data_IF_643124319529
#
_entry.id   IF_643124319529
#
_cell.length_a   1.000
_cell.length_b   1.000
_cell.length_c   1.000
_cell.angle_alpha   90.00
_cell.angle_beta   90.00
_cell.angle_gamma   90.00
#
_symmetry.space_group_name_H-M   'P 1'
#
loop_
_entity.id
_entity.type
_entity.pdbx_description
1 polymer ?
#
# COMPACT_ATOMS: atom_id res chain seq x y z
N UNK A 1 18.72 -15.58 14.05
CA UNK A 1 18.28 -14.91 13.16
C UNK A 1 18.78 -14.02 12.31
N UNK A 2 18.87 -14.29 11.13
CA UNK A 2 19.46 -13.25 10.14
C UNK A 2 19.68 -11.93 9.93
N UNK A 3 20.60 -11.13 9.80
CA UNK A 3 20.82 -10.06 9.81
C UNK A 3 19.49 -8.88 8.89
N UNK A 4 19.40 -9.72 7.99
CA UNK A 4 18.21 -8.95 7.11
C UNK A 4 16.59 -9.03 7.83
N UNK A 5 16.30 -9.88 8.54
CA UNK A 5 14.99 -9.77 9.27
C UNK A 5 14.98 -8.57 10.04
N UNK A 6 16.16 -8.51 10.93
CA UNK A 6 16.16 -6.99 11.91
C UNK A 6 16.25 -5.88 10.96
N UNK A 7 16.67 -6.12 9.57
CA UNK A 7 16.86 -4.79 8.75
C UNK A 7 16.01 -3.97 8.25
N UNK A 8 14.79 -5.86 7.77
CA UNK A 8 13.60 -5.33 6.95
C UNK A 8 12.44 -4.66 8.50
N UNK A 9 13.01 -5.42 9.79
CA UNK A 9 12.25 -4.87 11.21
C UNK A 9 12.45 -3.06 11.09
N UNK A 10 14.04 -2.85 10.99
CA UNK A 10 14.31 -1.21 11.55
C UNK A 10 13.48 -0.76 10.07
N UNK A 11 13.31 -0.97 9.13
CA UNK A 11 12.72 -0.44 8.07
C UNK A 11 11.05 -0.01 8.45
N UNK A 12 10.54 -0.65 9.16
CA UNK A 12 9.22 -0.97 9.11
C UNK A 12 8.34 -0.07 10.00
N UNK A 13 10.07 0.05 11.10
CA UNK A 13 9.40 0.91 12.74
C UNK A 13 10.47 2.49 11.75
N UNK A 14 10.99 2.93 11.24
CA UNK A 14 11.52 4.10 10.72
C UNK A 14 10.09 5.31 11.12
N UNK A 15 8.95 5.42 10.87
CA UNK A 15 8.16 6.28 10.78
C UNK A 15 7.07 5.56 11.78
N UNK A 16 6.56 6.17 12.69
CA UNK A 16 5.11 6.07 13.32
C UNK A 16 4.09 5.82 12.56
N UNK A 17 3.27 4.74 12.72
CA UNK A 17 2.11 4.03 11.46
C UNK A 17 1.16 4.77 12.09
N UNK A 18 0.01 6.04 11.08
CA UNK A 18 -0.89 6.85 10.95
C UNK A 18 -2.20 6.02 11.32
N UNK A 19 -3.00 6.41 11.30
CA UNK A 19 -4.54 6.24 11.58
C UNK A 19 -5.11 7.03 10.17
N UNK A 20 -5.95 6.06 9.41
CA UNK A 20 -6.27 6.59 8.08
C UNK A 20 -7.95 6.14 8.51
N UNK A 21 -8.50 6.85 7.92
CA UNK A 21 -10.05 6.82 8.37
C UNK A 21 -10.72 7.13 7.19
N UNK A 22 -11.45 5.78 6.12
CA UNK A 22 -12.35 6.16 5.53
C UNK A 22 -13.35 7.18 5.56
N UNK A 23 -13.45 8.33 4.58
CA UNK A 23 -14.62 9.28 5.36
C UNK A 23 -15.99 8.95 4.57
N UNK A 24 -16.03 8.08 3.71
CA UNK A 24 -17.59 7.51 3.57
C UNK A 24 -18.30 6.55 4.26
N UNK A 25 -16.98 5.28 4.40
CA UNK A 25 -17.53 4.06 5.46
C UNK A 25 -17.03 4.48 6.75
N UNK A 26 -16.30 5.41 7.45
CA UNK A 26 -15.96 5.33 8.76
C UNK A 26 -15.17 4.54 9.38
N UNK A 27 -14.88 3.93 8.32
CA UNK A 27 -13.82 2.62 8.67
C UNK A 27 -12.54 3.56 9.02
N UNK A 28 -11.53 2.78 10.12
CA UNK A 28 -10.52 3.05 10.48
C UNK A 28 -9.44 1.93 10.30
N UNK A 29 -8.22 2.33 9.59
CA UNK A 29 -7.31 1.40 10.01
C UNK A 29 -6.11 2.06 10.41
N UNK A 30 -5.32 1.29 11.26
CA UNK A 30 -3.57 1.32 11.28
C UNK A 30 -2.92 1.48 10.06
N UNK A 31 -2.04 2.23 9.59
CA UNK A 31 -1.28 2.01 8.56
C UNK A 31 0.52 2.07 8.16
N UNK A 32 0.79 1.33 8.56
CA UNK A 32 2.32 1.21 8.17
C UNK A 32 2.73 1.32 6.89
N UNK A 33 3.07 2.77 6.77
CA UNK A 33 3.82 3.25 5.43
C UNK A 33 5.21 2.80 5.52
N UNK A 34 5.77 2.94 4.12
CA UNK A 34 7.04 2.40 3.52
C UNK A 34 7.84 3.35 2.17
N UNK A 35 8.34 4.49 3.12
CA UNK A 35 8.69 5.46 1.92
C UNK A 35 10.31 4.70 1.21
N UNK A 36 10.79 3.67 1.32
CA UNK A 36 11.45 2.84 1.03
C UNK A 36 11.27 1.77 -0.40
N UNK A 37 10.11 1.64 -0.22
CA UNK A 37 9.79 1.23 -1.53
C UNK A 37 9.41 1.51 -2.84
N UNK A 38 9.66 2.71 -3.25
CA UNK A 38 9.40 3.44 -4.55
C UNK A 38 9.94 5.13 -4.59
N UNK A 39 10.36 5.19 -6.08
CA UNK A 39 11.02 6.71 -6.10
C UNK A 39 9.68 7.51 -6.29
N UNK A 40 9.36 8.66 -5.42
CA UNK A 40 8.08 9.46 -5.76
C UNK A 40 8.11 10.03 -7.33
N UNK A 41 9.16 10.46 -7.50
CA UNK A 41 9.53 11.23 -8.77
C UNK A 41 9.99 10.71 -9.91
N UNK A 42 9.32 8.77 -9.96
CA UNK A 42 9.98 8.00 -11.15
C UNK A 42 9.09 8.44 -11.88
N UNK A 43 9.00 8.26 -13.25
CA UNK A 43 8.02 8.46 -14.44
C UNK A 43 7.45 6.80 -14.56
N UNK A 44 6.20 7.14 -14.60
CA UNK A 44 5.64 5.79 -15.05
C UNK A 44 4.59 6.19 -15.83
N UNK A 45 3.83 5.13 -16.22
CA UNK A 45 2.87 5.21 -17.48
C UNK A 45 1.33 4.14 -16.88
N UNK A 46 0.59 4.58 -16.97
CA UNK A 46 -0.79 4.35 -17.20
C UNK A 46 -1.79 4.17 -18.06
N UNK A 47 -2.76 3.74 -17.76
CA UNK A 47 -4.09 3.82 -18.89
C UNK A 47 -4.93 4.73 -17.85
N UNK A 48 -5.83 5.42 -18.53
CA UNK A 48 -6.55 5.91 -18.01
C UNK A 48 -8.18 6.40 -19.25
N UNK A 49 -9.36 5.90 -19.06
CA UNK A 49 -10.23 6.49 -20.20
C UNK A 49 -9.95 5.50 -21.47
N UNK A 50 -9.06 4.42 -21.52
CA UNK A 50 -7.98 4.31 -23.19
C UNK A 50 -6.73 4.74 -23.15
N UNK A 51 -6.53 6.17 -22.80
CA UNK A 51 -5.12 6.71 -23.20
C UNK A 51 -4.20 5.97 -22.20
N UNK A 52 -2.78 6.32 -22.45
CA UNK A 52 -1.63 5.98 -21.90
C UNK A 52 -1.32 7.55 -21.14
N UNK A 53 -1.38 7.74 -20.12
CA UNK A 53 -0.80 8.78 -19.36
C UNK A 53 0.84 8.41 -18.77
N UNK A 54 1.83 9.48 -18.79
CA UNK A 54 2.57 9.45 -18.36
C UNK A 54 2.97 10.62 -17.45
N UNK A 55 3.15 10.17 -15.91
CA UNK A 55 3.76 10.93 -14.95
C UNK A 55 4.77 10.11 -13.69
N UNK A 56 4.49 11.10 -12.87
CA UNK A 56 5.44 10.92 -11.65
C UNK A 56 4.67 9.41 -11.22
N UNK A 57 5.62 9.08 -9.65
CA UNK A 57 4.43 8.53 -9.05
C UNK A 57 3.86 9.20 -8.12
N UNK A 58 3.89 10.31 -7.75
CA UNK A 58 3.00 11.54 -6.75
C UNK A 58 2.06 11.57 -7.76
N UNK A 59 1.48 12.13 -9.09
CA UNK A 59 1.07 12.36 -10.25
C UNK A 59 -0.12 10.52 -10.20
N UNK A 60 0.52 9.85 -9.91
CA UNK A 60 -0.04 8.73 -10.00
C UNK A 60 -0.91 8.81 -8.84
N UNK A 61 -0.67 8.34 -7.93
CA UNK A 61 -1.36 8.67 -6.74
C UNK A 61 -1.72 9.23 -6.65
N UNK A 62 -2.09 10.48 -6.81
CA UNK A 62 -3.03 11.59 -6.77
C UNK A 62 -4.56 11.25 -7.71
N UNK A 63 -4.27 10.29 -8.72
CA UNK A 63 -5.56 9.43 -9.54
C UNK A 63 -5.85 8.44 -8.65
N UNK A 64 -5.08 8.34 -7.53
CA UNK A 64 -5.83 6.76 -6.35
C UNK A 64 -4.47 5.93 -6.76
N UNK A 65 -3.94 5.66 -7.59
CA UNK A 65 -3.47 4.40 -8.17
C UNK A 65 -2.22 4.44 -7.31
N UNK A 66 -2.06 3.25 -7.03
CA UNK A 66 -0.55 2.48 -6.16
C UNK A 66 0.78 3.45 -6.92
N UNK A 67 1.66 3.59 -6.51
CA UNK A 67 2.48 4.25 -6.59
C UNK A 67 3.72 2.65 -7.25
N UNK A 68 4.77 2.71 -8.40
CA UNK A 68 4.98 1.76 -8.74
C UNK A 68 6.20 1.77 -8.15
N UNK A 69 6.33 0.52 -7.70
CA UNK A 69 7.55 -0.01 -6.56
C UNK A 69 9.07 -0.05 -6.96
N UNK A 70 10.35 -0.53 -6.71
CA UNK A 70 11.51 -0.62 -7.11
C UNK A 70 11.54 -2.02 -7.82
N UNK A 71 10.45 -3.35 -7.67
CA UNK A 71 10.03 -4.10 -8.33
C UNK A 71 9.43 -4.43 -9.42
N UNK A 72 9.21 -2.87 -10.06
CA UNK A 72 8.31 -2.52 -11.47
C UNK A 72 6.92 -3.46 -11.39
N UNK A 73 6.16 -3.28 -10.00
CA UNK A 73 5.03 -3.83 -9.48
C UNK A 73 4.49 -2.04 -8.87
N UNK A 74 3.18 -2.52 -8.72
CA UNK A 74 2.19 -1.43 -7.94
C UNK A 74 2.69 -1.70 -6.20
N UNK A 75 3.07 -1.07 -5.69
CA UNK A 75 3.14 -1.55 -4.14
C UNK A 75 1.51 -1.62 -4.08
N UNK A 76 1.27 -2.65 -2.96
CA UNK A 76 0.70 -3.13 -2.53
C UNK A 76 0.30 -2.88 -0.93
N UNK A 77 -0.89 -2.79 -0.66
CA UNK A 77 -1.82 -3.15 0.65
C UNK A 77 -2.33 -4.41 1.42
N UNK A 78 -1.28 -4.55 2.01
CA UNK A 78 -1.92 -6.06 3.06
C UNK A 78 -2.27 -5.76 4.19
N UNK A 79 -3.61 -6.50 4.47
CA UNK A 79 -4.28 -6.49 5.93
C UNK A 79 -3.59 -7.49 6.52
N UNK A 80 -2.72 -6.75 7.72
CA UNK A 80 -1.84 -8.28 8.64
C UNK A 80 -2.59 -9.09 9.47
N UNK A 81 -4.42 -8.78 9.53
CA UNK A 81 -5.09 -9.85 10.21
C UNK A 81 -5.94 -10.07 9.49
N UNK A 82 -5.85 -10.02 8.22
CA UNK A 82 -6.97 -10.16 7.40
C UNK A 82 -8.33 -10.14 7.67
N UNK A 83 -8.67 -8.81 8.38
CA UNK A 83 -9.82 -8.47 8.86
C UNK A 83 -10.06 -7.32 8.13
N UNK A 84 -11.20 -6.43 8.16
CA UNK A 84 -11.47 -5.47 7.55
C UNK A 84 -11.21 -4.34 8.31
N UNK A 85 -11.07 -4.37 9.12
CA UNK A 85 -10.57 -2.92 10.26
C UNK A 85 -9.36 -3.50 10.75
N UNK A 86 -8.86 -4.56 10.20
CA UNK A 86 -6.76 -4.94 10.84
C UNK A 86 -6.00 -3.61 10.02
N UNK A 87 -4.66 -4.13 10.92
CA UNK A 87 -3.65 -2.87 10.81
C UNK A 87 -3.50 -3.45 8.83
N UNK A 88 -2.78 -2.21 8.09
CA UNK A 88 -1.96 -2.89 7.18
C UNK A 88 -0.82 -2.06 6.78
N UNK A 89 -0.27 -2.77 6.07
CA UNK A 89 0.92 -2.30 5.63
C UNK A 89 1.25 -2.32 3.82
N UNK A 90 2.04 -1.23 3.81
CA UNK A 90 2.62 -1.13 2.16
C UNK A 90 3.54 -2.09 2.19
N UNK A 91 3.72 -3.56 0.87
CA UNK A 91 4.60 -4.23 0.64
C UNK A 91 5.19 -4.12 -0.82
N UNK A 92 5.94 -4.50 -1.46
CA UNK A 92 6.16 -4.81 -2.87
C UNK A 92 5.63 -6.13 -2.61
N UNK A 93 5.20 -6.07 -4.51
CA UNK A 93 4.33 -7.34 -5.15
C UNK A 93 5.35 -8.37 -4.87
N UNK A 94 6.58 -8.45 -4.53
CA UNK A 94 7.63 -9.28 -4.96
C UNK A 94 8.01 -9.85 -3.61
N UNK A 95 8.06 -9.06 -2.51
CA UNK A 95 8.20 -9.29 -0.96
C UNK A 95 6.49 -10.35 -0.91
N UNK A 96 4.94 -9.72 -1.27
CA UNK A 96 4.01 -10.24 -0.71
C UNK A 96 3.75 -12.00 -1.57
N UNK A 97 4.19 -12.03 -2.70
CA UNK A 97 4.49 -13.04 -3.58
C UNK A 97 5.51 -14.01 -2.81
N UNK A 98 6.52 -13.82 -2.75
CA UNK A 98 7.41 -14.69 -1.94
C UNK A 98 6.87 -15.33 -0.57
N UNK A 99 6.27 -14.35 0.07
CA UNK A 99 5.95 -14.86 1.51
C UNK A 99 4.63 -15.02 1.94
N UNK A 100 3.78 -14.99 0.53
CA UNK A 100 2.49 -15.13 0.70
C UNK A 100 2.27 -16.22 2.27
N UNK A 101 2.09 -17.18 1.91
CA UNK A 101 1.73 -18.75 2.71
C UNK A 101 2.13 -17.90 4.35
N UNK A 102 3.27 -17.00 4.22
CA UNK A 102 3.67 -16.85 5.83
C UNK A 102 2.73 -15.77 6.48
N UNK A 103 2.06 -14.80 5.50
CA UNK A 103 1.48 -13.69 5.74
C UNK A 103 0.11 -13.85 5.52
N UNK A 104 -0.60 -14.97 5.25
CA UNK A 104 -1.85 -15.07 4.91
C UNK A 104 -2.01 -16.42 6.21
N UNK A 105 -2.60 -15.66 7.23
CA UNK A 105 -2.66 -16.08 8.35
C UNK A 105 -4.43 -17.30 8.44
N UNK A 106 -4.97 -16.93 7.93
CA UNK A 106 -6.54 -17.46 7.44
C UNK A 106 -6.32 -18.99 6.07
N UNK A 107 -6.73 -19.87 6.07
CA UNK A 107 -6.55 -20.39 5.44
C UNK A 107 -7.79 -20.44 4.13
N UNK A 108 -7.36 -20.01 3.03
CA UNK A 108 -8.11 -19.99 1.29
C UNK A 108 -9.70 -20.91 1.64
N UNK A 109 -10.27 -21.63 2.58
CA UNK A 109 -11.22 -22.02 2.70
C UNK A 109 -12.29 -21.21 3.55
N UNK A 110 -11.70 -20.26 4.49
CA UNK A 110 -12.67 -19.72 5.38
C UNK A 110 -13.29 -18.17 5.10
N UNK A 111 -13.19 -18.71 3.35
CA UNK A 111 -13.46 -16.58 2.98
C UNK A 111 -12.59 -15.11 3.14
N UNK A 112 -12.72 -14.25 2.46
CA UNK A 112 -12.48 -13.17 2.79
C UNK A 112 -13.12 -12.74 4.38
N UNK A 113 -12.33 -11.81 5.16
CA UNK A 113 -13.09 -11.11 6.17
C UNK A 113 -12.46 -9.46 5.98
N UNK A 114 -12.47 -9.66 4.83
CA UNK A 114 -12.48 -8.05 4.05
C UNK A 114 -13.51 -7.67 3.31
N UNK A 115 -14.48 -6.95 3.11
CA UNK A 115 -15.21 -6.51 2.01
C UNK A 115 -14.18 -5.86 0.86
N UNK A 116 -14.07 -6.11 0.04
CA UNK A 116 -13.45 -5.96 -1.32
C UNK A 116 -13.86 -5.30 -1.70
N UNK A 117 -14.91 -4.58 -2.02
CA UNK A 117 -15.54 -3.14 -2.51
C UNK A 117 -15.02 -2.35 -1.95
N UNK A 118 -15.57 -2.42 -0.68
CA UNK A 118 -15.66 -0.90 0.75
C UNK A 118 -13.62 -0.93 0.50
N UNK A 119 -12.87 -2.11 0.60
CA UNK A 119 -11.44 -2.00 0.38
C UNK A 119 -11.33 -1.20 -1.17
N UNK A 120 -11.35 -1.77 -1.79
CA UNK A 120 -11.33 -1.31 -3.38
C UNK A 120 -11.29 0.17 -3.23
N UNK A 121 -12.30 1.30 -2.78
CA UNK A 121 -12.81 2.56 -2.98
C UNK A 121 -11.67 2.84 -1.48
N UNK A 122 -11.41 2.34 -0.58
CA UNK A 122 -10.53 2.87 0.80
C UNK A 122 -9.02 2.85 -0.14
N UNK A 123 -8.60 2.07 -0.17
CA UNK A 123 -7.17 2.02 -1.32
C UNK A 123 -7.01 3.29 -2.15
N UNK A 124 -8.20 3.55 -2.95
CA UNK A 124 -8.32 4.82 -3.88
C UNK A 124 -8.48 6.00 -3.05
N UNK A 125 -8.81 6.29 -2.06
CA UNK A 125 -8.60 7.37 -0.82
C UNK A 125 -7.25 7.46 -0.45
N UNK A 126 -6.83 6.35 0.21
CA UNK A 126 -5.82 6.05 0.80
C UNK A 126 -4.32 6.87 -0.29
N UNK A 127 -4.54 5.85 -1.16
CA UNK A 127 -3.34 6.74 -2.63
C UNK A 127 -3.31 8.42 -2.65
N UNK A 128 -4.57 8.68 -2.87
CA UNK A 128 -4.34 10.16 -2.86
C UNK A 128 -4.05 10.68 -1.80
N UNK A 129 -4.80 10.41 -0.38
CA UNK A 129 -4.11 11.18 0.79
C UNK A 129 -2.63 10.50 0.94
N UNK A 130 -2.20 9.55 0.51
CA UNK A 130 -0.60 9.17 0.00
C UNK A 130 0.35 10.09 -0.66
N UNK A 131 -0.06 10.85 -1.85
CA UNK A 131 0.29 11.82 -2.43
C UNK A 131 0.55 13.28 -1.80
N UNK A 132 -0.21 13.65 -0.60
CA UNK A 132 -0.03 14.84 0.08
C UNK A 132 1.23 14.67 0.59
N UNK A 133 1.98 13.45 0.98
CA UNK A 133 3.22 13.71 2.09
C UNK A 133 4.24 14.41 1.30
N UNK A 134 3.96 14.30 -0.27
CA UNK A 134 5.36 14.86 -0.53
C UNK A 134 5.00 16.39 -1.07
N UNK A 135 3.75 16.46 -1.59
CA UNK A 135 3.04 17.97 -2.03
C UNK A 135 4.05 19.32 -0.87
N UNK A 136 4.37 18.39 0.80
CA UNK A 136 4.74 20.05 1.85
C UNK A 136 6.09 19.44 1.76
N UNK A 137 7.05 18.58 0.94
CA UNK A 137 8.63 18.69 1.21
C UNK A 137 9.27 19.50 0.22
N UNK A 138 8.59 20.55 -0.31
CA UNK A 138 9.51 21.62 -1.37
C UNK A 138 9.71 22.60 -0.54
#
# INVERSE_FOLDING_TARGET
MTNLAAQEKKSWLKEKPIKFTDSKFGQTNKVYKRNDLFDPNKRVKWTEKQETIWGTNIERMETGRAPIGFDNKPVELHHMLQTHDGPIAEVTNAFHNKHHSAIHINPNTMGSGIDRDAFALWRQKYWKERAKDYEKKI
#
